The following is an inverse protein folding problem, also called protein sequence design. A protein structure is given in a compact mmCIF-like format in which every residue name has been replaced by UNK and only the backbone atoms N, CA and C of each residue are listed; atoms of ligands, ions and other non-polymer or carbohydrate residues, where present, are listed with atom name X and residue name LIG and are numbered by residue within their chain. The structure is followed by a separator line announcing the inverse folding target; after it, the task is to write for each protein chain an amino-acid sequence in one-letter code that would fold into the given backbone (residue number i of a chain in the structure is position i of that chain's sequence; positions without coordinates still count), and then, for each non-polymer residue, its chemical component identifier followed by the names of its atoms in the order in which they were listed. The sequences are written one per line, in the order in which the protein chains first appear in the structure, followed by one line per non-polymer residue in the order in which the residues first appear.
data_IF_461514117338
#
_entry.id   IF_461514117338
#
_cell.length_a   1.000
_cell.length_b   1.000
_cell.length_c   1.000
_cell.angle_alpha   90.00
_cell.angle_beta   90.00
_cell.angle_gamma   90.00
#
_symmetry.space_group_name_H-M   'P 1'
#
loop_
_entity.id
_entity.type
_entity.pdbx_description
1 polymer ?
#
# COMPACT_ATOMS: atom_id res chain seq x y z
N UNK A 1 1.84 3.81 27.18
CA UNK A 1 2.99 4.83 27.13
C UNK A 1 2.50 5.94 26.89
N UNK A 2 1.69 6.86 28.27
CA UNK A 2 1.56 8.10 27.91
C UNK A 2 2.48 9.22 27.78
N UNK A 3 1.77 10.29 26.94
CA UNK A 3 2.83 11.28 26.34
C UNK A 3 2.81 12.48 27.58
N UNK A 4 3.96 12.44 28.63
CA UNK A 4 3.90 13.46 29.81
C UNK A 4 4.20 14.99 29.37
N UNK A 5 4.59 14.87 28.73
CA UNK A 5 5.28 16.43 28.12
C UNK A 5 4.61 17.12 26.47
N UNK A 6 3.99 18.19 26.41
CA UNK A 6 2.66 18.79 26.19
C UNK A 6 3.53 18.95 24.55
N UNK A 7 4.87 19.15 24.38
CA UNK A 7 5.34 19.20 23.29
C UNK A 7 5.78 18.00 22.56
N UNK A 8 5.84 16.74 23.01
CA UNK A 8 5.71 15.56 22.34
C UNK A 8 4.46 14.91 22.30
N UNK A 9 3.57 15.89 22.42
CA UNK A 9 2.01 15.42 22.11
C UNK A 9 1.60 16.07 20.66
N UNK A 10 2.27 17.61 21.29
CA UNK A 10 1.76 18.36 19.71
C UNK A 10 2.75 17.89 18.46
N UNK A 11 3.99 17.14 18.67
CA UNK A 11 4.68 16.74 17.64
C UNK A 11 3.95 15.09 17.26
N UNK A 12 3.96 14.14 18.01
CA UNK A 12 2.90 13.75 17.60
C UNK A 12 1.30 13.28 16.95
N UNK A 13 0.93 14.69 17.68
CA UNK A 13 -0.53 15.08 16.85
C UNK A 13 0.13 15.45 15.34
N UNK A 14 0.85 16.45 15.29
CA UNK A 14 1.40 16.76 13.84
C UNK A 14 1.82 15.80 12.81
N UNK A 15 2.65 14.56 13.61
CA UNK A 15 3.60 13.07 12.95
C UNK A 15 1.81 12.35 12.59
N UNK A 16 0.94 12.13 13.28
CA UNK A 16 -0.59 11.37 13.31
C UNK A 16 -1.30 12.59 12.29
N UNK A 17 -1.42 13.60 12.09
CA UNK A 17 -1.71 14.42 10.97
C UNK A 17 -1.31 14.15 9.38
N UNK A 18 -0.10 14.23 9.60
CA UNK A 18 0.64 14.27 8.50
C UNK A 18 0.64 12.94 7.63
N UNK A 19 0.46 12.00 8.56
CA UNK A 19 0.23 10.42 8.36
C UNK A 19 -0.96 10.11 8.08
N UNK A 20 -2.18 10.52 8.32
CA UNK A 20 -3.18 10.32 8.18
C UNK A 20 -3.51 10.92 6.63
N UNK A 21 -2.75 12.25 6.34
CA UNK A 21 -2.66 13.05 5.08
C UNK A 21 -2.12 12.06 3.79
N UNK A 22 -1.25 11.56 4.10
CA UNK A 22 -0.76 10.85 3.10
C UNK A 22 -1.18 9.55 2.74
N UNK A 23 -1.84 9.15 4.25
CA UNK A 23 -2.85 7.81 3.92
C UNK A 23 -4.08 8.13 3.03
N UNK A 24 -4.80 9.48 3.15
CA UNK A 24 -6.11 9.75 2.61
C UNK A 24 -5.90 10.24 0.94
N UNK A 25 -4.78 10.95 0.67
CA UNK A 25 -3.89 10.83 -0.34
C UNK A 25 -3.84 9.99 -1.28
N UNK A 26 -3.14 8.41 -0.61
CA UNK A 26 -3.13 7.31 -1.35
C UNK A 26 -4.23 6.66 -1.38
N UNK A 27 -5.27 6.26 -0.71
CA UNK A 27 -6.70 6.08 -0.64
C UNK A 27 -7.51 6.37 -1.52
N UNK A 28 -7.29 8.12 -1.84
CA UNK A 28 -8.42 8.99 -2.94
C UNK A 28 -7.81 8.00 -4.20
N UNK A 29 -6.31 8.21 -4.36
CA UNK A 29 -5.66 8.21 -5.84
C UNK A 29 -6.36 6.83 -6.32
N UNK A 30 -5.84 5.80 -5.14
CA UNK A 30 -6.32 4.28 -5.86
C UNK A 30 -8.02 4.11 -6.29
N UNK A 31 -8.56 4.72 -5.31
CA UNK A 31 -10.37 4.66 -5.24
C UNK A 31 -10.20 5.25 -6.61
N UNK A 32 -9.84 6.34 -7.31
CA UNK A 32 -9.82 6.91 -7.97
C UNK A 32 -9.92 6.01 -9.64
N UNK A 33 -8.84 5.45 -9.80
CA UNK A 33 -7.91 4.59 -10.41
C UNK A 33 -8.95 3.30 -10.62
N UNK A 34 -9.22 2.76 -9.71
CA UNK A 34 -10.13 1.33 -9.49
C UNK A 34 -11.36 1.86 -9.88
N UNK A 35 -12.26 3.31 -10.01
CA UNK A 35 -13.42 3.79 -10.64
C UNK A 35 -13.31 3.99 -11.76
N UNK A 36 -12.11 4.05 -12.25
CA UNK A 36 -12.39 4.48 -13.93
C UNK A 36 -11.96 2.92 -14.37
N UNK A 37 -11.38 2.06 -14.23
CA UNK A 37 -10.73 0.97 -14.71
C UNK A 37 -12.31 -0.34 -14.02
N UNK A 38 -13.09 0.24 -13.46
CA UNK A 38 -14.96 0.03 -12.99
C UNK A 38 -14.41 -1.39 -12.46
N UNK A 39 -13.34 -1.68 -11.42
CA UNK A 39 -13.13 -2.75 -10.81
C UNK A 39 -12.53 -3.04 -9.64
N UNK A 40 -12.87 -3.52 -8.54
CA UNK A 40 -12.39 -3.96 -7.31
C UNK A 40 -11.27 -4.53 -6.80
N UNK A 41 -10.51 -4.21 -5.47
CA UNK A 41 -9.50 -5.44 -4.99
C UNK A 41 -10.44 -6.37 -4.30
N UNK A 42 -9.99 -7.22 -3.93
CA UNK A 42 -10.55 -8.76 -2.92
C UNK A 42 -10.18 -8.08 -1.73
N UNK A 43 -11.21 -7.75 -0.89
CA UNK A 43 -11.00 -7.72 0.50
C UNK A 43 -10.57 -8.91 1.37
N UNK A 44 -10.59 -9.17 2.47
CA UNK A 44 -9.70 -9.87 3.32
C UNK A 44 -10.87 -11.10 3.18
N UNK A 45 -11.92 -11.46 3.16
CA UNK A 45 -13.02 -12.39 2.85
C UNK A 45 -12.88 -12.85 1.06
N UNK A 46 -12.25 -12.24 0.27
CA UNK A 46 -11.86 -12.48 -0.88
C UNK A 46 -13.48 -12.16 -2.13
N UNK A 47 -13.90 -11.27 -1.51
CA UNK A 47 -14.96 -10.54 -1.96
C UNK A 47 -14.73 -9.36 -2.49
N UNK A 48 -14.70 -8.89 -4.04
CA UNK A 48 -14.23 -7.65 -4.86
C UNK A 48 -14.86 -6.28 -3.86
N UNK A 49 -13.71 -5.24 -3.59
CA UNK A 49 -14.88 -4.33 -3.19
C UNK A 49 -14.11 -3.13 -3.72
N UNK A 50 -15.06 -2.13 -4.26
CA UNK A 50 -14.15 -0.65 -4.77
C UNK A 50 -14.02 0.19 -4.11
N UNK A 51 -13.84 -0.48 -2.80
CA UNK A 51 -13.49 1.00 -1.88
C UNK A 51 -12.36 0.88 -0.67
N UNK A 52 -11.06 -0.03 -1.31
CA UNK A 52 -10.46 -1.02 -0.74
C UNK A 52 -9.73 0.27 0.40
N UNK A 53 -9.27 0.01 2.03
CA UNK A 53 -8.31 0.90 2.44
C UNK A 53 -6.68 0.54 2.12
N UNK A 54 -6.38 1.58 2.38
CA UNK A 54 -4.43 1.62 2.79
C UNK A 54 -3.98 0.77 3.09
N UNK A 55 -4.38 0.56 4.74
CA UNK A 55 -4.10 -0.47 5.52
C UNK A 55 -4.18 -1.67 5.20
N UNK A 56 -5.36 -2.01 4.50
CA UNK A 56 -5.59 -3.25 4.08
C UNK A 56 -4.90 -4.16 2.83
N UNK A 57 -4.31 -2.94 1.67
CA UNK A 57 -3.70 -2.72 0.63
C UNK A 57 -1.71 -3.23 1.11
N UNK A 58 -1.33 -2.23 2.00
CA UNK A 58 -0.27 -3.05 2.82
C UNK A 58 -0.19 -4.38 3.42
N UNK A 59 -1.40 -4.66 3.99
CA UNK A 59 -1.26 -6.08 4.52
C UNK A 59 -1.19 -7.06 3.42
N UNK A 60 -2.25 -6.88 2.38
CA UNK A 60 -1.75 -7.46 0.88
C UNK A 60 -0.58 -7.49 0.45
N UNK A 61 0.14 -6.12 0.41
CA UNK A 61 1.67 -6.45 0.14
C UNK A 61 2.59 -6.89 0.61
N UNK A 62 2.36 -7.10 2.60
CA UNK A 62 3.06 -7.34 3.24
C UNK A 62 3.53 -9.01 2.86
N UNK A 63 3.03 -9.85 2.57
CA UNK A 63 3.41 -10.73 1.69
C UNK A 63 4.29 -11.07 0.34
N UNK A 64 4.82 -10.10 -0.14
CA UNK A 64 5.75 -9.67 -1.53
C UNK A 64 7.03 -9.52 -0.49
N UNK A 65 7.64 -10.98 -0.31
CA UNK A 65 9.10 -11.05 -0.13
C UNK A 65 10.04 -10.82 -1.14
N UNK A 66 11.04 -9.45 -0.91
CA UNK A 66 12.59 -9.08 -1.51
C UNK A 66 13.47 -10.54 -1.17
N UNK A 67 13.37 -11.79 -1.95
CA UNK A 67 14.28 -12.77 -1.73
C UNK A 67 15.46 -12.15 -2.51
N UNK A 68 17.15 -12.25 -2.03
CA UNK A 68 18.20 -12.13 -2.46
C UNK A 68 18.69 -13.46 -2.85
N UNK A 69 18.70 -14.42 -3.41
CA UNK A 69 19.58 -15.77 -3.97
C UNK A 69 20.37 -15.15 -5.03
N UNK A 70 21.56 -15.56 -4.82
CA UNK A 70 22.87 -15.93 -5.60
C UNK A 70 23.13 -14.31 -6.18
N UNK A 71 22.98 -13.61 -5.39
CA UNK A 71 23.22 -11.83 -6.01
C UNK A 71 22.39 -11.24 -7.27
N UNK A 72 21.08 -11.84 -6.95
CA UNK A 72 20.26 -11.45 -7.73
C UNK A 72 18.91 -11.39 -6.96
N UNK A 73 18.03 -10.42 -6.96
CA UNK A 73 16.96 -9.96 -5.97
C UNK A 73 16.17 -10.57 -6.93
N UNK A 74 15.33 -11.22 -6.36
CA UNK A 74 13.92 -12.16 -6.51
C UNK A 74 12.83 -12.09 -6.07
N UNK A 75 11.72 -11.06 -6.55
CA UNK A 75 10.30 -11.08 -5.70
C UNK A 75 9.63 -12.29 -5.94
N UNK A 76 9.71 -12.73 -4.57
CA UNK A 76 8.57 -13.72 -4.74
C UNK A 76 7.74 -13.37 -3.94
N UNK A 77 6.41 -14.24 -4.44
CA UNK A 77 5.02 -14.41 -4.30
C UNK A 77 4.14 -12.94 -4.73
N UNK A 78 4.58 -12.69 -5.60
CA UNK A 78 3.94 -12.24 -7.25
C UNK A 78 2.90 -12.72 -7.83
N UNK A 79 1.71 -13.41 -7.83
CA UNK A 79 0.67 -13.81 -7.97
C UNK A 79 0.08 -12.50 -8.84
N UNK A 80 -0.31 -13.26 -9.84
CA UNK A 80 -1.08 -12.44 -11.14
C UNK A 80 -2.27 -11.31 -10.21
N UNK A 81 -2.63 -12.05 -9.40
CA UNK A 81 -3.54 -11.13 -8.36
C UNK A 81 -3.30 -9.33 -8.06
N UNK A 82 -1.47 -9.66 -7.26
CA UNK A 82 -0.79 -9.04 -7.10
C UNK A 82 -0.15 -8.16 -8.11
N UNK A 83 -0.07 -8.55 -9.36
CA UNK A 83 0.54 -7.36 -10.39
C UNK A 83 -0.49 -6.93 -10.79
N UNK A 84 -2.37 -7.43 -11.05
CA UNK A 84 -3.50 -6.52 -11.15
C UNK A 84 -3.62 -5.82 -9.82
N UNK A 85 -3.63 -5.83 -8.79
CA UNK A 85 -3.51 -4.63 -8.07
C UNK A 85 -1.88 -3.63 -7.79
N UNK A 86 -0.83 -4.06 -7.98
CA UNK A 86 0.07 -2.88 -8.65
C UNK A 86 -0.09 -2.16 -10.00
N UNK A 87 -1.00 -2.84 -11.21
CA UNK A 87 -1.06 -1.93 -12.09
C UNK A 87 -2.23 -0.94 -12.35
N UNK A 88 -3.21 -0.64 -10.90
CA UNK A 88 -3.68 0.54 -10.19
C UNK A 88 -3.23 1.19 -9.77
N UNK A 89 -1.47 1.16 -9.08
CA UNK A 89 -0.56 1.96 -8.54
C UNK A 89 -0.01 2.55 -9.39
N UNK A 90 0.10 4.08 -9.11
CA UNK A 90 1.36 5.33 -9.70
C UNK A 90 2.35 4.42 -10.27
N UNK A 91 2.65 5.04 -11.67
CA UNK A 91 3.95 3.64 -12.07
C UNK A 91 5.15 3.97 -11.27
N UNK A 92 5.62 5.14 -10.60
CA UNK A 92 6.70 5.47 -9.36
C UNK A 92 6.57 4.11 -8.29
N UNK A 93 5.11 3.57 -7.95
CA UNK A 93 5.24 2.51 -7.37
C UNK A 93 5.63 1.59 -7.74
N UNK A 94 5.16 0.78 -9.10
CA UNK A 94 4.86 -0.53 -9.86
C UNK A 94 6.91 -0.25 -10.08
N UNK A 95 7.44 0.47 -10.20
CA UNK A 95 9.06 0.71 -10.49
C UNK A 95 10.24 0.03 -9.37
N UNK A 96 9.29 0.08 -8.11
CA UNK A 96 10.14 -0.51 -6.81
C UNK A 96 9.90 -1.57 -7.15
N UNK A 97 9.04 -2.35 -7.06
CA UNK A 97 8.59 -3.80 -7.66
C UNK A 97 8.80 -4.52 -8.87
N UNK A 98 9.06 -4.17 -9.82
CA UNK A 98 9.96 -4.58 -11.16
C UNK A 98 11.13 -4.08 -11.78
N UNK A 99 12.24 -3.37 -11.16
CA UNK A 99 13.43 -2.95 -11.22
C UNK A 99 14.45 -3.49 -10.23
N UNK A 100 13.78 -4.45 -9.16
CA UNK A 100 14.62 -5.56 -8.23
C UNK A 100 14.74 -6.32 -8.74
N UNK A 101 14.79 -6.44 -9.51
CA UNK A 101 14.68 -8.04 -10.47
C UNK A 101 15.79 -7.94 -11.54
#
# INVERSE_FOLDING_TARGET
MFLKSPERISTMAMLMGLCLLVYTIGQRQLRLQLKQYNTGIKNQLGKLSPRPTLRWIFQYFQGIHVVILAEVEQIVNLSEERLLTLSFFPYACQKYYRESG
#
